data_IF_489847060597
#
_entry.id   IF_489847060597
#
_cell.length_a   1.000
_cell.length_b   1.000
_cell.length_c   1.000
_cell.angle_alpha   90.00
_cell.angle_beta   90.00
_cell.angle_gamma   90.00
#
_symmetry.space_group_name_H-M   'P 1'
#
loop_
_entity.id
_entity.type
_entity.pdbx_description
1 polymer ?
#
# COMPACT_ATOMS: atom_id res chain seq x y z
N UNK A 1 -10.45 -27.16 -29.81
CA UNK A 1 -9.57 -26.10 -29.48
C UNK A 1 -9.03 -25.27 -31.32
N UNK A 2 -9.63 -24.70 -32.16
CA UNK A 2 -9.54 -24.04 -33.31
C UNK A 2 -8.37 -23.42 -32.95
N UNK A 3 -7.24 -23.25 -34.56
CA UNK A 3 -6.64 -22.27 -34.54
C UNK A 3 -6.72 -21.27 -33.87
N UNK A 4 -7.50 -20.51 -34.60
CA UNK A 4 -8.25 -19.19 -34.29
C UNK A 4 -8.54 -18.62 -32.91
N UNK A 5 -8.99 -20.06 -32.01
CA UNK A 5 -9.10 -19.94 -30.38
C UNK A 5 -7.77 -19.81 -29.78
N UNK A 6 -6.87 -20.73 -30.35
CA UNK A 6 -5.07 -20.79 -29.79
C UNK A 6 -4.42 -19.53 -30.03
N UNK A 7 -4.92 -18.69 -31.40
CA UNK A 7 -4.25 -17.15 -31.67
C UNK A 7 -5.01 -16.47 -30.34
N UNK A 8 -6.05 -16.47 -30.96
CA UNK A 8 -6.75 -15.22 -29.62
C UNK A 8 -6.39 -15.73 -28.42
N UNK A 9 -6.12 -16.12 -27.66
CA UNK A 9 -5.65 -17.09 -26.35
C UNK A 9 -4.40 -16.32 -25.87
N UNK A 10 -3.39 -16.78 -26.93
CA UNK A 10 -1.73 -15.98 -26.95
C UNK A 10 -2.28 -14.41 -27.31
N UNK A 11 -2.99 -13.81 -28.03
CA UNK A 11 -3.13 -12.47 -27.74
C UNK A 11 -3.33 -11.68 -26.51
N UNK A 12 -4.58 -12.42 -25.85
CA UNK A 12 -4.92 -12.48 -24.51
C UNK A 12 -3.71 -12.31 -23.48
N UNK A 13 -2.64 -13.70 -23.29
CA UNK A 13 -1.86 -13.41 -22.68
C UNK A 13 -0.97 -12.23 -22.90
N UNK A 14 -0.25 -11.71 -24.31
CA UNK A 14 0.25 -10.81 -24.80
C UNK A 14 -0.29 -9.30 -24.46
N UNK A 15 -1.93 -8.78 -23.89
CA UNK A 15 -2.26 -7.85 -23.37
C UNK A 15 -3.14 -7.28 -24.68
N UNK A 16 -2.47 -7.92 -25.97
CA UNK A 16 -3.67 -7.31 -27.05
C UNK A 16 -4.53 -7.94 -27.29
N UNK A 17 -5.59 -6.64 -26.11
CA UNK A 17 -6.98 -7.36 -25.79
C UNK A 17 -7.87 -7.13 -27.72
N UNK A 18 -7.89 -5.75 -27.82
CA UNK A 18 -8.61 -5.38 -29.18
C UNK A 18 -8.34 -6.20 -30.47
N UNK A 19 -7.24 -6.86 -30.39
CA UNK A 19 -6.68 -7.93 -31.82
C UNK A 19 -7.52 -9.14 -31.28
N UNK A 20 -7.31 -9.68 -30.09
CA UNK A 20 -8.34 -11.03 -29.87
C UNK A 20 -9.59 -10.87 -30.14
N UNK A 21 -10.07 -9.30 -29.12
CA UNK A 21 -11.37 -9.26 -29.80
C UNK A 21 -12.22 -9.81 -31.28
N UNK A 22 -10.97 -9.16 -32.06
CA UNK A 22 -11.27 -8.92 -33.66
C UNK A 22 -11.63 -9.92 -34.09
N UNK A 23 -10.57 -10.59 -33.71
CA UNK A 23 -9.94 -12.70 -33.92
C UNK A 23 -11.41 -12.84 -33.87
N UNK A 24 -11.90 -13.05 -32.47
CA UNK A 24 -12.96 -13.57 -32.05
C UNK A 24 -14.22 -13.71 -32.36
N UNK A 25 -14.27 -12.31 -32.81
CA UNK A 25 -15.77 -11.79 -33.51
C UNK A 25 -16.09 -12.19 -34.72
N UNK A 26 -14.51 -13.05 -35.58
CA UNK A 26 -14.45 -13.28 -36.68
C UNK A 26 -15.13 -14.74 -36.71
N UNK A 27 -14.11 -15.63 -35.89
CA UNK A 27 -14.71 -17.08 -35.39
C UNK A 27 -16.28 -17.11 -35.01
N UNK A 28 -16.58 -15.94 -33.87
CA UNK A 28 -18.30 -16.47 -33.76
C UNK A 28 -19.12 -16.27 -35.08
N UNK A 29 -18.60 -15.21 -35.94
CA UNK A 29 -19.42 -14.73 -37.18
C UNK A 29 -19.62 -16.32 -37.75
N UNK A 30 -18.87 -17.29 -38.05
CA UNK A 30 -19.45 -18.64 -38.26
C UNK A 30 -19.60 -19.53 -37.37
N UNK A 31 -19.08 -19.26 -36.09
CA UNK A 31 -19.33 -20.06 -35.02
C UNK A 31 -20.32 -19.60 -33.80
N UNK A 32 -21.42 -19.14 -34.06
CA UNK A 32 -21.67 -17.89 -32.58
C UNK A 32 -22.41 -18.63 -31.22
N UNK A 33 -22.50 -19.73 -31.36
CA UNK A 33 -22.84 -20.56 -30.12
C UNK A 33 -21.14 -21.16 -29.46
N UNK A 34 -20.10 -21.42 -30.29
CA UNK A 34 -18.51 -21.52 -29.47
C UNK A 34 -18.50 -20.72 -27.81
N UNK A 35 -19.39 -21.50 -26.87
CA UNK A 35 -18.94 -20.72 -25.38
C UNK A 35 -17.44 -20.51 -25.26
N UNK A 36 -16.57 -21.09 -25.55
CA UNK A 36 -15.38 -21.01 -25.48
C UNK A 36 -14.59 -19.97 -25.92
N UNK A 37 -15.16 -19.66 -26.72
CA UNK A 37 -14.95 -18.12 -27.82
C UNK A 37 -15.72 -16.64 -27.06
N UNK A 38 -16.36 -17.34 -26.71
CA UNK A 38 -17.24 -16.49 -26.04
C UNK A 38 -16.93 -15.52 -24.49
N UNK A 39 -16.53 -16.72 -23.68
CA UNK A 39 -16.17 -16.45 -22.68
C UNK A 39 -14.64 -15.60 -23.10
N UNK A 40 -13.80 -16.18 -23.96
CA UNK A 40 -12.60 -15.57 -23.86
C UNK A 40 -12.99 -13.80 -24.65
N UNK A 41 -13.63 -13.74 -25.59
CA UNK A 41 -14.37 -11.87 -26.07
C UNK A 41 -14.54 -11.30 -24.73
N UNK A 42 -15.71 -11.86 -23.88
CA UNK A 42 -16.08 -11.60 -22.58
C UNK A 42 -14.78 -10.88 -21.76
N UNK A 43 -13.74 -11.68 -21.61
CA UNK A 43 -12.40 -11.45 -21.10
C UNK A 43 -12.02 -9.91 -21.95
N UNK A 44 -11.49 -10.12 -23.16
CA UNK A 44 -11.22 -9.34 -23.94
C UNK A 44 -12.03 -7.89 -23.70
N UNK A 45 -13.32 -7.82 -23.96
CA UNK A 45 -14.08 -6.94 -23.26
C UNK A 45 -14.21 -5.88 -21.80
N UNK A 46 -13.96 -7.09 -21.19
CA UNK A 46 -13.68 -7.07 -19.38
C UNK A 46 -12.51 -6.21 -19.46
N UNK A 47 -11.02 -6.69 -20.08
CA UNK A 47 -10.26 -5.97 -19.91
C UNK A 47 -9.96 -5.02 -20.55
N UNK A 48 -10.99 -4.83 -21.30
CA UNK A 48 -10.77 -3.15 -22.10
C UNK A 48 -11.94 -2.31 -21.39
N UNK A 49 -12.14 -2.55 -20.49
CA UNK A 49 -13.38 -1.73 -19.56
C UNK A 49 -14.68 -1.98 -20.35
N UNK A 50 -15.57 -2.42 -21.09
CA UNK A 50 -16.51 -2.65 -21.47
C UNK A 50 -17.29 -3.51 -21.18
N UNK A 51 -18.07 -3.44 -19.70
CA UNK A 51 -18.39 -4.24 -18.77
C UNK A 51 -19.20 -5.16 -19.00
N UNK A 52 -20.47 -3.87 -19.60
CA UNK A 52 -21.84 -4.14 -20.16
C UNK A 52 -21.43 -5.29 -21.47
N UNK A 53 -20.90 -4.61 -22.19
CA UNK A 53 -20.75 -5.65 -23.26
C UNK A 53 -20.54 -7.15 -22.54
N UNK A 54 -19.32 -7.49 -21.94
CA UNK A 54 -18.28 -8.38 -21.22
C UNK A 54 -19.93 -9.47 -20.66
N UNK A 55 -20.37 -8.20 -19.73
CA UNK A 55 -21.35 -9.39 -19.41
C UNK A 55 -22.66 -10.19 -20.40
N UNK A 56 -23.21 -9.02 -21.23
CA UNK A 56 -23.57 -9.68 -22.38
C UNK A 56 -23.51 -10.87 -23.04
N UNK A 57 -22.02 -10.65 -23.79
CA UNK A 57 -21.28 -11.45 -24.36
C UNK A 57 -21.15 -13.33 -22.89
N UNK A 58 -20.92 -13.21 -21.92
CA UNK A 58 -20.64 -14.41 -21.11
C UNK A 58 -22.19 -14.99 -20.73
N UNK A 59 -23.25 -13.90 -20.76
CA UNK A 59 -24.91 -14.46 -20.39
C UNK A 59 -24.81 -14.93 -22.04
N UNK A 60 -24.40 -14.83 -22.97
CA UNK A 60 -24.51 -15.77 -24.27
C UNK A 60 -23.75 -16.97 -24.26
N UNK A 61 -21.99 -16.74 -23.55
CA UNK A 61 -21.56 -18.21 -23.55
C UNK A 61 -22.62 -19.17 -22.43
N UNK A 62 -23.37 -18.66 -20.95
CA UNK A 62 -24.19 -19.32 -20.68
C UNK A 62 -25.29 -20.07 -21.13
N UNK A 63 -25.77 -19.49 -22.36
CA UNK A 63 -27.03 -19.70 -22.81
C UNK A 63 -26.63 -21.06 -23.61
N UNK A 64 -25.43 -20.85 -24.51
CA UNK A 64 -24.85 -21.98 -25.10
C UNK A 64 -24.34 -23.00 -24.08
N UNK A 65 -23.64 -22.74 -23.48
CA UNK A 65 -23.08 -23.95 -22.34
C UNK A 65 -23.29 -23.37 -20.63
N UNK A 66 -24.65 -23.89 -20.05
CA UNK A 66 -25.35 -23.41 -18.81
C UNK A 66 -24.11 -23.85 -17.89
N UNK A 67 -23.28 -25.13 -17.62
CA UNK A 67 -22.62 -25.41 -17.17
C UNK A 67 -20.92 -25.52 -17.34
N UNK A 68 -21.04 -24.41 -17.47
CA UNK A 68 -19.33 -23.99 -18.10
C UNK A 68 -18.87 -23.21 -17.05
N UNK A 69 -17.91 -23.36 -16.25
CA UNK A 69 -17.24 -22.54 -14.87
C UNK A 69 -16.49 -21.65 -15.27
N UNK A 70 -16.07 -21.89 -17.00
CA UNK A 70 -14.94 -20.54 -17.01
C UNK A 70 -15.86 -19.61 -17.27
N UNK A 71 -17.54 -19.67 -17.47
CA UNK A 71 -18.61 -18.68 -17.99
C UNK A 71 -19.13 -18.07 -16.44
N UNK A 72 -19.04 -19.01 -15.63
CA UNK A 72 -19.46 -18.59 -14.08
C UNK A 72 -18.59 -17.41 -13.84
N UNK A 73 -17.59 -18.04 -13.68
CA UNK A 73 -15.72 -17.46 -13.31
C UNK A 73 -15.79 -16.00 -13.49
N UNK A 74 -16.19 -16.03 -15.21
CA UNK A 74 -16.09 -14.56 -15.57
C UNK A 74 -17.09 -13.67 -15.61
N UNK A 75 -18.34 -14.06 -15.32
CA UNK A 75 -19.28 -13.66 -14.88
C UNK A 75 -19.23 -13.04 -13.59
N UNK A 76 -18.83 -13.67 -12.98
CA UNK A 76 -18.25 -13.29 -11.46
C UNK A 76 -17.48 -11.91 -11.84
N UNK A 77 -16.60 -12.13 -12.41
CA UNK A 77 -15.85 -11.22 -12.51
C UNK A 77 -15.66 -9.58 -12.79
N UNK A 78 -16.96 -9.77 -14.21
CA UNK A 78 -17.61 -8.53 -14.62
C UNK A 78 -18.52 -7.91 -13.48
N UNK A 79 -19.52 -8.95 -12.60
CA UNK A 79 -19.88 -8.32 -11.88
C UNK A 79 -19.66 -8.19 -10.68
N UNK A 80 -18.30 -8.30 -10.42
CA UNK A 80 -17.51 -7.50 -9.48
C UNK A 80 -16.89 -6.18 -10.14
N UNK A 81 -16.85 -6.25 -10.92
CA UNK A 81 -16.39 -4.89 -11.80
C UNK A 81 -17.49 -3.93 -11.43
N UNK A 82 -18.95 -4.38 -12.57
CA UNK A 82 -19.57 -3.92 -12.07
C UNK A 82 -20.55 -3.32 -10.60
N UNK A 83 -19.91 -3.57 -9.40
CA UNK A 83 -20.09 -4.00 -8.13
C UNK A 83 -21.56 -4.46 -8.11
N UNK A 84 -21.79 -5.11 -8.42
CA UNK A 84 -23.26 -6.23 -8.65
C UNK A 84 -22.91 -7.57 -7.92
N UNK A 85 -22.33 -6.94 -6.57
CA UNK A 85 -22.13 -7.81 -5.40
C UNK A 85 -22.78 -9.15 -5.07
N UNK A 86 -24.51 -9.06 -5.16
CA UNK A 86 -25.13 -10.20 -5.01
C UNK A 86 -24.80 -11.14 -6.46
N UNK A 87 -25.06 -10.40 -7.14
CA UNK A 87 -25.16 -11.61 -8.60
C UNK A 87 -23.92 -12.02 -9.02
N UNK A 88 -22.89 -11.51 -8.44
CA UNK A 88 -21.34 -11.99 -8.53
C UNK A 88 -21.58 -13.28 -6.98
N UNK A 89 -21.80 -12.79 -6.28
CA UNK A 89 -22.12 -14.25 -5.00
C UNK A 89 -22.69 -15.34 -5.53
N UNK A 90 -24.00 -15.30 -6.11
CA UNK A 90 -24.76 -16.36 -7.00
C UNK A 90 -24.05 -16.84 -8.20
N UNK A 91 -23.44 -16.57 -8.85
CA UNK A 91 -22.46 -16.79 -10.06
C UNK A 91 -21.47 -17.83 -9.53
N UNK A 92 -20.42 -17.16 -8.53
CA UNK A 92 -19.56 -17.85 -7.97
C UNK A 92 -19.63 -19.21 -7.22
N UNK A 93 -21.36 -18.81 -6.41
CA UNK A 93 -21.53 -20.10 -5.95
C UNK A 93 -21.68 -21.38 -6.63
N UNK A 94 -22.49 -20.70 -7.66
CA UNK A 94 -22.67 -21.74 -9.01
C UNK A 94 -21.30 -22.34 -9.65
N UNK A 95 -20.30 -21.84 -9.53
CA UNK A 95 -18.64 -22.28 -9.95
C UNK A 95 -18.86 -23.44 -9.46
N UNK A 96 -19.18 -23.08 -7.81
CA UNK A 96 -18.33 -24.24 -6.75
C UNK A 96 -19.27 -25.39 -6.99
N UNK A 97 -20.33 -24.69 -7.41
CA UNK A 97 -21.39 -26.22 -7.16
C UNK A 97 -21.00 -27.02 -8.54
N UNK A 98 -20.59 -26.33 -9.52
CA UNK A 98 -20.59 -27.25 -11.37
C UNK A 98 -19.47 -27.96 -11.00
N UNK A 99 -18.01 -27.16 -9.93
CA UNK A 99 -16.81 -27.84 -10.07
C UNK A 99 -15.90 -27.83 -8.48
N UNK A 100 -16.92 -28.57 -7.88
CA UNK A 100 -16.36 -28.52 -6.35
C UNK A 100 -14.47 -28.84 -5.93
N UNK A 101 -14.50 -29.27 -7.01
CA UNK A 101 -13.07 -30.02 -7.03
C UNK A 101 -11.53 -28.56 -8.06
N UNK A 102 -11.99 -27.77 -7.98
CA UNK A 102 -11.52 -27.07 -9.22
C UNK A 102 -10.98 -25.64 -7.97
N UNK A 103 -9.90 -25.30 -7.76
CA UNK A 103 -9.57 -24.44 -6.80
C UNK A 103 -9.86 -22.78 -7.10
N UNK A 104 -9.92 -22.49 -8.99
CA UNK A 104 -10.59 -21.53 -9.01
C UNK A 104 -12.23 -20.86 -8.58
N UNK A 105 -12.77 -21.63 -8.59
CA UNK A 105 -14.11 -21.67 -8.29
C UNK A 105 -14.15 -21.37 -6.34
N UNK A 106 -13.58 -21.80 -5.43
CA UNK A 106 -13.25 -21.36 -4.40
C UNK A 106 -12.88 -19.96 -4.12
N UNK A 107 -11.38 -19.80 -4.67
CA UNK A 107 -10.58 -18.93 -5.18
C UNK A 107 -11.73 -17.58 -5.22
N UNK A 108 -12.27 -17.41 -6.41
CA UNK A 108 -13.01 -16.72 -7.07
C UNK A 108 -14.42 -16.21 -5.80
N UNK A 109 -14.90 -17.09 -5.17
CA UNK A 109 -15.95 -17.16 -3.96
C UNK A 109 -15.52 -16.63 -2.96
N UNK A 110 -14.07 -16.58 -2.71
CA UNK A 110 -13.27 -15.97 -1.54
C UNK A 110 -13.34 -14.51 -1.94
N UNK A 111 -12.83 -14.31 -3.01
CA UNK A 111 -13.24 -13.00 -3.27
C UNK A 111 -13.74 -12.10 -3.50
N UNK A 112 -14.88 -12.94 -3.83
CA UNK A 112 -16.45 -12.03 -4.10
C UNK A 112 -16.97 -11.95 -2.41
N UNK A 113 -16.83 -12.81 -1.49
CA UNK A 113 -17.06 -12.97 0.07
C UNK A 113 -16.64 -12.03 0.62
N UNK A 114 -15.30 -11.92 0.69
CA UNK A 114 -13.85 -11.08 1.26
C UNK A 114 -14.63 -9.03 0.73
N UNK A 115 -15.48 -8.98 0.07
CA UNK A 115 -15.30 -7.50 -0.19
C UNK A 115 -16.91 -6.75 0.60
N UNK A 116 -17.63 -8.14 1.19
CA UNK A 116 -18.50 -7.94 1.99
C UNK A 116 -17.67 -7.48 3.69
N UNK A 117 -18.77 -6.42 4.45
CA UNK A 117 -17.90 -5.80 5.34
C UNK A 117 -19.36 -6.64 6.86
N UNK A 118 -19.54 -7.83 6.36
CA UNK A 118 -20.63 -8.49 7.62
C UNK A 118 -19.19 -9.87 7.82
N UNK A 119 -19.23 -9.92 9.16
CA UNK A 119 -18.19 -10.99 9.80
C UNK A 119 -18.74 -12.56 9.22
N UNK A 120 -19.83 -12.70 9.25
CA UNK A 120 -19.86 -14.11 8.47
C UNK A 120 -19.48 -14.67 7.25
N UNK A 121 -19.43 -13.38 6.62
CA UNK A 121 -19.02 -13.61 5.07
C UNK A 121 -17.58 -13.13 4.76
N UNK A 122 -17.03 -12.63 5.98
CA UNK A 122 -15.65 -12.76 6.24
C UNK A 122 -14.97 -13.87 6.27
N UNK A 123 -15.64 -15.08 7.25
CA UNK A 123 -15.53 -15.90 7.70
C UNK A 123 -15.59 -17.18 6.74
N UNK A 124 -16.46 -16.90 5.83
CA UNK A 124 -17.13 -17.67 5.22
C UNK A 124 -15.44 -17.58 3.86
N UNK A 125 -15.72 -16.15 3.65
CA UNK A 125 -14.30 -15.87 2.52
C UNK A 125 -13.09 -16.88 3.30
N UNK A 126 -13.13 -16.89 4.36
CA UNK A 126 -11.50 -17.50 4.70
C UNK A 126 -11.95 -18.77 4.62
N UNK A 127 -12.64 -19.08 5.03
CA UNK A 127 -12.80 -20.90 4.64
C UNK A 127 -12.61 -20.80 3.17
N UNK A 128 -13.56 -20.51 1.97
CA UNK A 128 -13.19 -20.74 0.90
C UNK A 128 -11.87 -20.84 -0.01
N UNK A 129 -11.24 -19.57 0.99
CA UNK A 129 -9.28 -19.16 0.29
C UNK A 129 -8.67 -21.18 1.18
N UNK A 130 -9.16 -21.07 2.22
CA UNK A 130 -8.22 -22.46 2.64
C UNK A 130 -8.84 -23.84 1.76
N UNK A 131 -10.11 -23.85 1.58
CA UNK A 131 -10.64 -24.55 0.53
C UNK A 131 -9.80 -24.77 -0.76
N UNK A 132 -9.60 -23.18 -1.44
CA UNK A 132 -8.89 -23.19 -2.43
C UNK A 132 -7.12 -23.67 -2.17
N UNK A 133 -6.39 -23.33 -1.37
CA UNK A 133 -5.37 -23.77 -1.20
C UNK A 133 -4.77 -25.22 -0.80
N UNK A 134 -5.81 -25.91 -0.47
CA UNK A 134 -5.87 -27.06 -0.08
C UNK A 134 -6.24 -27.95 -1.44
N UNK A 135 -6.76 -27.47 -2.63
CA UNK A 135 -7.33 -27.80 -3.55
C UNK A 135 -5.95 -27.81 -4.35
N UNK A 136 -5.08 -26.86 -4.52
CA UNK A 136 -3.86 -26.42 -5.37
C UNK A 136 -2.78 -25.42 -4.58
N UNK A 137 -2.59 -25.89 -3.80
CA UNK A 137 -1.26 -25.78 -2.79
C UNK A 137 0.22 -25.15 -3.14
N UNK A 138 0.33 -25.06 -4.49
CA UNK A 138 1.27 -24.79 -4.81
C UNK A 138 0.96 -23.24 -5.90
N UNK A 139 -0.59 -23.01 -5.91
CA UNK A 139 -1.01 -21.36 -6.29
C UNK A 139 -0.95 -20.47 -5.36
N UNK A 140 0.29 -19.56 -5.79
CA UNK A 140 0.64 -18.36 -5.11
C UNK A 140 -0.70 -17.18 -4.86
N UNK A 141 -1.80 -16.96 -6.03
CA UNK A 141 -2.77 -16.07 -5.55
C UNK A 141 -3.55 -17.03 -4.24
N UNK A 142 -4.10 -18.34 -4.45
CA UNK A 142 -4.94 -18.83 -3.48
C UNK A 142 -4.13 -18.94 -1.86
N UNK A 143 -2.88 -18.60 -1.90
CA UNK A 143 -2.13 -18.65 -0.16
C UNK A 143 -2.43 -16.79 -0.34
N UNK A 144 -2.06 -15.82 -1.39
CA UNK A 144 -2.63 -14.35 -1.01
C UNK A 144 -3.76 -14.66 -0.12
N UNK A 145 -5.05 -15.15 -0.95
CA UNK A 145 -6.13 -14.90 -0.65
C UNK A 145 -6.54 -15.21 0.83
N UNK A 146 -6.07 -16.70 1.17
CA UNK A 146 -5.66 -16.61 2.53
C UNK A 146 -5.09 -15.74 3.38
N UNK A 147 -3.68 -14.72 2.98
CA UNK A 147 -3.32 -14.09 3.63
C UNK A 147 -4.35 -13.00 4.26
N UNK A 148 -4.85 -12.24 2.70
CA UNK A 148 -5.85 -10.94 2.85
C UNK A 148 -7.38 -11.93 3.37
N UNK A 149 -7.06 -12.85 3.88
CA UNK A 149 -8.99 -13.06 4.75
C UNK A 149 -8.65 -13.28 5.71
N UNK A 150 -7.49 -14.21 5.91
CA UNK A 150 -7.08 -14.44 7.60
C UNK A 150 -6.83 -13.03 8.55
N UNK A 151 -6.18 -12.16 7.85
CA UNK A 151 -6.29 -10.59 8.20
C UNK A 151 -7.71 -9.89 8.64
N UNK A 152 -8.51 -10.12 7.65
CA UNK A 152 -9.65 -9.89 7.95
C UNK A 152 -10.38 -10.45 8.90
N UNK A 153 -10.45 -11.42 9.13
CA UNK A 153 -10.90 -12.16 10.54
C UNK A 153 -9.88 -12.22 11.55
N UNK A 154 -8.70 -11.26 11.58
CA UNK A 154 -7.83 -10.81 12.66
C UNK A 154 -6.82 -11.67 12.83
N UNK A 155 -6.66 -12.97 12.35
CA UNK A 155 -5.65 -13.91 12.37
C UNK A 155 -4.13 -13.36 11.66
N UNK A 156 -3.63 -12.43 12.53
CA UNK A 156 -2.77 -11.98 11.70
C UNK A 156 -1.03 -13.09 12.02
N UNK A 157 -1.49 -13.67 12.44
CA UNK A 157 0.18 -14.43 12.06
C UNK A 157 0.14 -16.03 11.23
N UNK A 158 -1.58 -15.94 10.42
CA UNK A 158 -1.68 -16.56 9.42
C UNK A 158 -1.81 -15.92 8.37
N UNK A 159 -2.04 -14.62 8.56
CA UNK A 159 -1.54 -13.89 7.51
C UNK A 159 -0.61 -13.51 6.54
N UNK A 160 0.75 -13.73 8.22
CA UNK A 160 2.00 -13.22 7.50
C UNK A 160 2.13 -14.62 7.13
N UNK A 161 1.97 -15.90 7.58
CA UNK A 161 2.54 -17.15 7.22
C UNK A 161 2.03 -17.25 5.63
N UNK A 162 1.30 -16.57 5.36
CA UNK A 162 0.43 -17.22 3.96
C UNK A 162 0.88 -16.30 2.94
N UNK A 163 1.00 -14.87 3.39
CA UNK A 163 1.47 -13.66 2.24
C UNK A 163 3.49 -14.41 2.01
N UNK A 164 3.98 -14.56 2.74
CA UNK A 164 5.74 -15.08 2.92
C UNK A 164 5.73 -16.12 2.08
N UNK A 165 4.25 -17.65 2.23
CA UNK A 165 4.16 -18.89 1.39
C UNK A 165 3.66 -17.98 -0.31
N UNK A 166 2.82 -17.62 -0.12
CA UNK A 166 3.03 -16.90 -1.93
C UNK A 166 3.87 -15.90 -2.14
N UNK A 167 4.57 -15.15 -1.53
CA UNK A 167 6.05 -15.07 -2.13
C UNK A 167 7.00 -15.63 -2.53
N UNK A 168 6.97 -17.06 -1.78
CA UNK A 168 8.16 -18.18 -2.22
C UNK A 168 7.69 -18.44 -3.29
N UNK A 169 6.50 -18.65 -3.78
CA UNK A 169 5.53 -19.47 -4.61
C UNK A 169 5.82 -18.80 -6.19
N UNK A 170 5.71 -17.06 -6.09
CA UNK A 170 5.86 -16.08 -6.91
C UNK A 170 6.33 -14.91 -6.29
N UNK A 171 7.73 -14.50 -6.07
CA UNK A 171 8.53 -13.52 -5.75
C UNK A 171 8.66 -11.78 -6.19
N UNK A 172 7.65 -12.06 -7.58
CA UNK A 172 7.09 -11.07 -8.38
C UNK A 172 6.04 -10.33 -8.03
N UNK A 173 5.21 -10.78 -6.68
CA UNK A 173 3.18 -10.79 -6.82
C UNK A 173 3.89 -9.19 -5.96
N UNK A 174 3.34 -7.70 -6.44
CA UNK A 174 3.67 -6.87 -5.84
C UNK A 174 2.94 -6.73 -4.85
N UNK A 175 1.26 -7.02 -5.03
CA UNK A 175 0.74 -7.33 -3.88
C UNK A 175 0.70 -8.21 -2.36
N UNK A 176 1.66 -9.05 -2.47
CA UNK A 176 1.92 -9.89 -1.67
C UNK A 176 2.62 -9.50 -0.72
N UNK A 177 3.70 -8.34 -1.23
CA UNK A 177 4.60 -7.82 -1.08
C UNK A 177 3.90 -6.46 -0.32
N UNK A 178 3.40 -5.67 -0.94
CA UNK A 178 2.68 -4.85 0.23
C UNK A 178 2.02 -4.78 1.29
N UNK A 179 1.13 -6.32 1.22
CA UNK A 179 0.42 -5.91 1.71
C UNK A 179 1.30 -6.92 3.40
N UNK A 180 2.42 -7.99 3.50
CA UNK A 180 2.84 -8.27 4.04
C UNK A 180 3.48 -7.34 4.80
N UNK A 181 4.34 -6.25 4.24
CA UNK A 181 4.79 -4.91 4.44
C UNK A 181 3.76 -4.05 5.30
N UNK A 182 2.48 -4.15 5.31
CA UNK A 182 1.32 -3.72 6.57
C UNK A 182 0.98 -4.16 7.65
N UNK A 183 1.06 -5.76 7.51
CA UNK A 183 1.07 -6.23 8.53
C UNK A 183 2.38 -6.18 9.27
N UNK A 184 3.59 -5.79 9.02
CA UNK A 184 5.03 -5.84 9.53
C UNK A 184 4.97 -4.14 10.22
N UNK A 185 4.33 -3.20 9.70
CA UNK A 185 4.07 -1.97 9.98
C UNK A 185 2.98 -1.60 10.61
N UNK A 186 2.34 -2.46 11.36
CA UNK A 186 1.26 -2.85 12.38
C UNK A 186 1.99 -2.93 13.49
N UNK A 187 3.32 -4.37 13.15
CA UNK A 187 4.00 -4.79 14.48
C UNK A 187 5.05 -3.67 14.65
N UNK A 188 5.70 -2.29 14.13
CA UNK A 188 6.48 -1.62 13.89
C UNK A 188 6.98 -1.45 15.69
N UNK A 189 6.77 -1.26 16.55
CA UNK A 189 6.74 -0.91 18.08
C UNK A 189 6.81 -2.18 18.63
N UNK A 190 6.35 -3.32 18.52
CA UNK A 190 6.26 -4.45 19.01
C UNK A 190 7.53 -5.71 19.07
N UNK A 191 7.83 -5.44 17.55
CA UNK A 191 9.09 -6.69 17.00
C UNK A 191 10.10 -5.79 15.85
N UNK A 192 11.60 -6.09 16.75
CA UNK A 192 12.98 -5.30 16.16
C UNK A 192 12.28 -5.54 14.73
N UNK A 193 13.13 -4.68 13.77
CA UNK A 193 13.52 -4.84 12.39
C UNK A 193 11.74 -4.79 11.87
N UNK A 194 10.91 -4.76 12.34
CA UNK A 194 9.37 -4.68 11.39
C UNK A 194 9.40 -3.56 10.89
N UNK A 195 9.76 -2.11 10.94
CA UNK A 195 9.34 -1.07 9.96
C UNK A 195 10.92 -1.27 8.90
N UNK A 196 12.04 -1.57 8.98
CA UNK A 196 13.02 -2.14 7.97
C UNK A 196 12.40 -3.48 7.00
N UNK A 197 11.66 -3.98 7.55
CA UNK A 197 10.70 -5.05 6.39
C UNK A 197 9.56 -4.33 5.69
N UNK A 198 9.08 -3.76 6.45
CA UNK A 198 7.96 -3.20 5.88
C UNK A 198 8.88 -2.03 4.91
N UNK A 199 9.75 -1.27 5.11
CA UNK A 199 10.02 -0.33 3.94
C UNK A 199 10.90 -1.04 3.00
N UNK A 200 11.33 -2.34 3.24
CA UNK A 200 11.97 -3.39 2.17
C UNK A 200 10.91 -3.91 1.00
N UNK A 201 9.70 -4.06 1.60
CA UNK A 201 8.60 -4.82 1.24
C UNK A 201 7.74 -3.73 0.37
N UNK A 202 7.83 -2.49 0.59
CA UNK A 202 6.59 -1.64 -0.19
C UNK A 202 7.89 -1.31 -1.28
N UNK A 203 9.34 -0.99 -0.99
CA UNK A 203 10.38 -0.74 -2.26
C UNK A 203 9.99 -1.70 -3.60
N UNK A 204 10.28 -2.95 -2.60
CA UNK A 204 10.19 -4.13 -3.75
C UNK A 204 8.48 -4.13 -4.60
N UNK A 205 7.43 -3.61 -3.54
CA UNK A 205 5.99 -3.91 -4.38
C UNK A 205 6.48 -2.71 -5.41
N UNK A 206 6.72 -1.75 -5.10
CA UNK A 206 6.95 -0.30 -6.21
C UNK A 206 7.94 -0.38 -7.54
N UNK A 207 8.71 -1.23 -7.22
CA UNK A 207 9.84 -1.70 -7.89
C UNK A 207 9.29 -2.47 -9.21
N UNK A 208 8.28 -3.30 -8.68
CA UNK A 208 7.85 -4.35 -9.43
C UNK A 208 6.47 -3.73 -10.35
N UNK A 209 5.77 -3.32 -9.59
CA UNK A 209 4.44 -2.21 -10.45
C UNK A 209 5.21 -0.66 -10.03
N UNK A 210 5.31 0.10 -11.08
CA UNK A 210 6.08 1.53 -11.65
C UNK A 210 4.12 2.30 -10.90
N UNK A 211 3.42 1.71 -10.89
CA UNK A 211 1.75 2.32 -11.10
C UNK A 211 1.42 2.08 -9.69
N UNK A 212 1.62 1.03 -8.97
CA UNK A 212 1.09 0.96 -7.93
C UNK A 212 0.96 1.85 -6.99
N UNK A 213 0.19 2.87 -7.10
CA UNK A 213 0.04 4.02 -5.87
C UNK A 213 -0.04 3.77 -4.88
N UNK A 214 -0.63 2.73 -4.30
CA UNK A 214 -1.05 1.87 -2.80
C UNK A 214 0.86 1.75 -2.21
N UNK A 215 1.65 1.33 -3.03
CA UNK A 215 3.32 1.01 -2.50
C UNK A 215 3.65 2.18 -2.39
N UNK A 216 3.82 2.83 -3.02
CA UNK A 216 3.91 4.79 -3.46
C UNK A 216 3.46 5.36 -2.15
N UNK A 217 2.25 5.21 -1.79
CA UNK A 217 1.58 5.92 -0.45
C UNK A 217 2.27 5.82 0.39
N UNK A 218 2.06 4.14 0.81
CA UNK A 218 3.02 3.18 1.86
C UNK A 218 4.51 4.15 2.16
N UNK A 219 5.40 4.22 1.18
CA UNK A 219 6.96 4.81 1.46
C UNK A 219 6.27 6.17 1.52
N UNK A 220 5.72 7.43 0.79
CA UNK A 220 5.77 8.26 1.58
C UNK A 220 5.21 8.68 2.41
N UNK A 221 4.15 7.77 3.05
CA UNK A 221 3.77 7.98 4.74
C UNK A 221 4.96 7.39 5.67
N UNK A 222 5.83 6.60 5.32
CA UNK A 222 6.44 5.90 5.95
C UNK A 222 7.92 7.36 6.37
N UNK A 223 8.29 7.58 5.36
CA UNK A 223 8.98 8.45 5.25
C UNK A 223 8.85 9.86 5.52
N UNK A 224 7.23 10.59 5.33
CA UNK A 224 6.75 11.58 6.16
C UNK A 224 7.00 11.25 7.80
N UNK A 225 6.54 10.20 8.49
CA UNK A 225 6.47 9.66 9.72
C UNK A 225 7.75 9.57 10.26
N UNK A 226 9.14 9.28 9.90
CA UNK A 226 10.52 9.50 9.66
C UNK A 226 11.35 11.06 10.45
N UNK A 227 10.44 11.51 8.91
CA UNK A 227 10.34 13.24 9.56
C UNK A 227 9.62 14.51 10.03
N UNK A 228 8.45 13.80 10.24
CA UNK A 228 7.75 14.08 11.38
C UNK A 228 7.69 13.75 12.42
N UNK A 229 8.72 12.68 12.82
CA UNK A 229 9.21 12.71 14.56
C UNK A 229 10.51 13.33 14.95
N UNK A 230 11.04 13.50 13.76
CA UNK A 230 12.15 14.94 14.15
C UNK A 230 12.07 15.78 14.48
N UNK A 231 10.75 16.28 14.60
CA UNK A 231 10.09 17.77 15.11
C UNK A 231 10.71 17.37 16.45
N UNK A 232 10.12 16.60 17.02
CA UNK A 232 10.41 16.57 19.13
C UNK A 232 11.43 17.26 19.62
N UNK A 233 12.35 16.96 18.54
CA UNK A 233 14.00 17.06 18.60
C UNK A 233 14.19 18.12 18.38
N UNK A 234 13.74 18.61 17.34
CA UNK A 234 13.60 20.44 16.90
C UNK A 234 12.80 20.79 17.92
N UNK A 235 11.55 20.79 18.21
CA UNK A 235 11.07 21.10 19.75
C UNK A 235 11.94 21.43 20.81
N UNK A 236 12.05 20.26 21.46
CA UNK A 236 12.97 20.20 22.68
C UNK A 236 14.51 21.07 22.25
N UNK A 237 15.42 21.17 21.31
CA UNK A 237 16.35 21.83 21.01
C UNK A 237 15.85 23.44 21.08
N UNK A 238 14.81 23.93 20.17
CA UNK A 238 13.62 25.06 20.20
C UNK A 238 13.31 25.60 21.51
N UNK A 239 12.95 25.07 22.80
CA UNK A 239 13.03 25.25 23.88
C UNK A 239 13.96 25.70 24.80
N UNK A 240 14.86 24.56 24.34
CA UNK A 240 16.03 24.90 25.18
C UNK A 240 16.86 26.03 24.86
N UNK A 241 17.01 26.42 23.29
CA UNK A 241 17.78 27.62 22.92
C UNK A 241 17.05 28.97 23.20
N UNK A 242 15.48 28.83 23.35
CA UNK A 242 14.82 30.02 23.89
C UNK A 242 14.71 30.33 24.85
N UNK A 243 15.11 29.33 26.10
CA UNK A 243 15.45 29.24 27.66
C UNK A 243 16.63 30.19 27.87
N UNK A 244 17.77 29.40 27.24
CA UNK A 244 19.05 29.63 27.16
C UNK A 244 19.16 31.03 26.91
N UNK A 245 19.15 31.43 25.91
CA UNK A 245 18.96 32.54 24.79
C UNK A 245 18.55 33.89 26.03
N UNK A 246 17.41 33.37 26.73
CA UNK A 246 16.10 34.60 27.73
C UNK A 246 17.28 34.94 28.87
N UNK A 247 17.57 34.01 29.30
CA UNK A 247 18.50 33.89 30.39
C UNK A 247 19.71 34.69 30.53
N UNK A 248 20.42 34.47 29.48
CA UNK A 248 21.54 35.55 28.60
C UNK A 248 21.27 36.86 28.65
N UNK A 249 20.19 37.44 27.77
CA UNK A 249 19.34 38.71 28.01
C UNK A 249 19.10 39.12 29.04
N UNK A 250 18.44 38.35 29.85
CA UNK A 250 18.51 38.70 31.65
C UNK A 250 19.45 39.28 32.11
N UNK A 251 20.81 39.24 31.69
CA UNK A 251 21.91 39.32 32.46
C UNK A 251 22.34 38.35 32.90
N UNK A 252 22.00 37.35 33.15
CA UNK A 252 22.54 36.08 33.88
C UNK A 252 24.29 35.69 33.48
N UNK A 253 25.05 35.74 34.31
CA UNK A 253 26.63 35.85 33.85
C UNK A 253 27.22 34.93 34.65
N UNK A 254 28.57 34.67 34.04
CA UNK A 254 29.54 33.93 35.00
C UNK A 254 29.01 31.59 34.90
N UNK A 255 28.98 31.31 35.77
CA UNK A 255 28.97 29.88 35.86
C UNK A 255 27.40 29.22 35.15
N UNK A 256 26.46 30.22 35.48
CA UNK A 256 25.05 29.89 35.48
C UNK A 256 24.36 29.96 33.83
N UNK A 257 25.41 31.31 33.23
CA UNK A 257 25.36 31.23 31.88
C UNK A 257 25.74 30.39 31.05
N UNK A 258 26.82 29.93 31.47
CA UNK A 258 27.78 28.56 30.61
C UNK A 258 26.98 27.38 30.92
N UNK A 259 26.56 26.98 32.21
CA UNK A 259 25.55 26.17 32.45
C UNK A 259 24.68 25.93 31.57
N UNK A 260 23.69 27.42 31.40
CA UNK A 260 22.71 27.02 30.08
C UNK A 260 22.69 26.67 29.10
N UNK A 261 24.02 27.68 28.08
CA UNK A 261 24.69 27.16 26.58
C UNK A 261 25.33 25.69 26.97
N UNK A 262 25.83 25.26 27.48
CA UNK A 262 25.87 23.27 28.03
C UNK A 262 24.88 23.02 27.69
N UNK A 263 23.97 22.98 29.04
CA UNK A 263 22.74 22.10 28.72
C UNK A 263 21.74 22.60 27.48
N UNK A 264 22.00 23.48 26.97
CA UNK A 264 21.35 23.69 25.17
C UNK A 264 21.78 22.95 24.84
N UNK A 265 23.25 23.11 24.33
CA UNK A 265 23.88 22.19 23.13
C UNK A 265 24.34 21.14 23.49
N UNK A 266 23.84 20.40 24.75
CA UNK A 266 23.76 18.83 25.16
C UNK A 266 22.57 18.79 24.62
N UNK A 267 21.48 19.02 24.59
CA UNK A 267 20.19 19.33 24.17
C UNK A 267 20.17 18.81 22.41
N UNK A 268 20.65 19.64 22.16
CA UNK A 268 21.06 19.93 20.25
C UNK A 268 21.77 18.84 20.00
N UNK A 269 22.82 18.37 20.62
CA UNK A 269 23.94 17.17 19.83
C UNK A 269 23.46 16.03 20.42
N UNK A 270 22.87 15.90 21.91
CA UNK A 270 22.27 14.71 22.39
C UNK A 270 21.09 14.00 21.52
N UNK A 271 20.39 14.91 21.60
CA UNK A 271 18.96 14.73 20.60
C UNK A 271 19.00 14.35 19.16
N UNK A 272 19.68 15.18 18.62
CA UNK A 272 20.21 15.12 17.02
C UNK A 272 21.30 13.84 16.90
N UNK A 273 22.44 13.59 17.42
CA UNK A 273 22.80 12.80 17.48
C UNK A 273 22.36 10.91 17.82
N UNK A 274 21.39 11.45 18.83
CA UNK A 274 20.73 9.77 18.97
C UNK A 274 19.57 9.65 18.05
N UNK A 275 19.16 10.97 17.71
CA UNK A 275 18.30 10.88 16.75
C UNK A 275 19.25 10.34 15.04
N UNK A 276 20.31 10.42 14.72
CA UNK A 276 20.67 10.21 13.69
C UNK A 276 21.25 8.86 14.19
N UNK A 277 21.25 8.25 15.28
CA UNK A 277 22.24 7.28 15.79
C UNK A 277 20.92 5.95 15.31
N UNK A 278 19.60 6.30 15.85
CA UNK A 278 18.17 5.57 15.51
C UNK A 278 18.06 5.40 14.25
N UNK A 279 18.24 6.53 13.46
CA UNK A 279 17.77 6.33 12.02
C UNK A 279 18.87 5.83 11.34
N UNK A 280 20.08 5.58 11.64
CA UNK A 280 21.28 4.70 10.94
C UNK A 280 20.84 3.43 11.17
N UNK A 281 20.21 3.12 12.40
CA UNK A 281 20.36 1.56 13.03
C UNK A 281 18.94 0.84 11.95
N UNK A 282 18.22 2.02 11.96
CA UNK A 282 16.36 1.44 11.29
C UNK A 282 16.37 1.28 10.07
N UNK A 283 17.20 2.35 9.30
CA UNK A 283 17.01 2.93 7.78
C UNK A 283 18.84 2.07 7.11
N UNK A 284 18.93 0.81 6.52
CA UNK A 284 19.99 0.11 5.93
C UNK A 284 20.30 0.97 5.29
N UNK A 285 21.77 0.70 4.50
CA UNK A 285 22.29 1.47 3.50
C UNK A 285 21.61 1.56 2.30
N UNK A 286 21.09 0.09 1.64
CA UNK A 286 20.42 -0.19 0.49
C UNK A 286 18.88 0.26 0.87
N UNK A 287 18.01 0.84 2.03
CA UNK A 287 16.95 1.52 1.39
C UNK A 287 17.40 3.28 1.68
N UNK A 288 18.60 3.92 1.73
CA UNK A 288 18.54 5.24 1.99
C UNK A 288 18.49 5.76 0.52
N UNK A 289 18.59 5.27 -0.25
CA UNK A 289 18.27 6.22 -1.69
C UNK A 289 16.80 5.98 -2.63
N UNK A 290 16.13 4.71 -1.88
CA UNK A 290 14.38 4.90 -2.79
C UNK A 290 13.89 5.52 -1.80
N UNK A 291 14.24 5.50 -0.55
CA UNK A 291 13.36 6.62 0.53
C UNK A 291 13.91 7.99 0.32
N UNK A 292 14.73 8.77 -0.15
CA UNK A 292 15.34 9.99 -0.30
C UNK A 292 14.67 10.08 -1.60
N UNK A 293 14.17 9.44 -2.29
CA UNK A 293 13.68 9.59 -4.26
C UNK A 293 12.56 9.97 -3.68
N UNK A 294 11.64 8.95 -2.98
CA UNK A 294 10.73 9.46 -2.75
C UNK A 294 10.48 10.95 -1.82
N UNK A 295 10.89 10.72 -1.08
CA UNK A 295 10.95 11.41 -0.05
C UNK A 295 10.84 13.30 -0.49
N UNK A 296 11.91 13.36 -1.70
CA UNK A 296 12.40 14.35 -2.62
C UNK A 296 11.21 15.03 -3.17
N UNK A 297 10.59 13.42 -3.82
CA UNK A 297 9.07 13.34 -4.74
C UNK A 297 7.75 14.23 -3.93
N UNK A 298 7.51 14.30 -2.68
CA UNK A 298 6.48 14.05 -1.87
C UNK A 298 6.49 15.83 -1.14
N UNK A 299 6.06 16.51 -1.78
CA UNK A 299 5.82 17.62 -1.46
C UNK A 299 5.47 17.93 0.12
N UNK A 300 4.18 17.00 0.81
CA UNK A 300 4.24 16.80 2.34
C UNK A 300 5.39 16.81 3.18
N UNK A 301 6.16 15.61 2.50
CA UNK A 301 7.87 15.25 3.38
C UNK A 301 8.81 16.61 3.11
N UNK A 302 8.84 17.13 2.13
CA UNK A 302 9.46 18.20 2.22
C UNK A 302 9.28 19.22 2.86
N UNK A 303 7.81 19.70 2.68
CA UNK A 303 7.57 20.86 3.51
C UNK A 303 7.67 20.97 5.30
N UNK A 304 7.52 19.50 5.75
CA UNK A 304 7.95 18.84 6.72
C UNK A 304 9.23 19.00 7.47
N UNK A 305 10.02 18.90 6.49
CA UNK A 305 11.72 18.75 6.45
C UNK A 305 12.10 20.24 6.66
N UNK A 306 11.43 21.42 5.82
CA UNK A 306 11.73 22.33 5.99
C UNK A 306 11.24 23.00 6.90
N UNK A 307 10.12 22.92 7.74
CA UNK A 307 9.69 23.45 9.21
C UNK A 307 10.65 22.99 10.16
N UNK A 308 10.84 21.65 10.03
CA UNK A 308 11.84 21.10 11.52
C UNK A 308 13.45 21.36 11.24
N UNK A 309 14.27 21.77 9.90
CA UNK A 309 15.36 22.26 9.17
C UNK A 309 15.23 24.20 10.15
N UNK A 310 14.42 24.84 9.70
CA UNK A 310 13.91 25.84 10.35
C UNK A 310 14.13 26.05 12.11
N UNK A 311 13.28 25.51 12.73
CA UNK A 311 13.44 25.25 13.87
C UNK A 311 14.63 24.99 14.30
N UNK A 312 15.51 24.47 13.54
CA UNK A 312 16.92 23.93 14.37
C UNK A 312 17.25 24.98 13.94
N UNK A 313 17.32 25.63 12.88
CA UNK A 313 18.60 27.00 12.30
C UNK A 313 18.39 27.56 13.38
N UNK A 314 16.82 28.39 13.77
CA UNK A 314 16.51 29.10 14.87
C UNK A 314 17.16 29.08 16.08
N UNK A 315 17.00 27.91 16.28
CA UNK A 315 17.73 27.11 18.02
C UNK A 315 19.49 27.43 17.92
N UNK A 316 20.09 27.34 17.03
CA UNK A 316 21.45 27.94 16.71
C UNK A 316 21.74 29.20 16.73
N UNK A 317 21.01 29.90 15.78
CA UNK A 317 21.09 31.22 15.69
C UNK A 317 20.31 31.69 17.05
N UNK A 318 19.55 31.49 18.02
CA UNK A 318 19.40 32.13 19.21
C UNK A 318 20.71 31.89 20.24
N UNK A 319 21.09 30.83 20.14
CA UNK A 319 22.27 30.67 21.08
C UNK A 319 23.57 31.31 20.83
N UNK A 320 23.48 31.16 19.35
CA UNK A 320 24.94 31.96 18.77
C UNK A 320 24.93 33.40 19.14
N UNK A 321 23.70 33.88 18.94
CA UNK A 321 23.52 35.52 18.29
C UNK A 321 22.28 35.82 19.18
N UNK A 322 22.67 35.56 20.75
CA UNK A 322 21.84 35.85 21.65
C UNK A 322 21.78 37.17 22.12
N UNK A 323 22.68 38.39 21.71
CA UNK A 323 22.83 39.78 21.84
C UNK A 323 21.41 39.94 20.18
N UNK A 324 21.21 39.75 19.69
CA UNK A 324 20.02 40.26 18.35
C UNK A 324 18.91 40.35 19.05
N UNK A 325 17.98 40.95 19.58
CA UNK A 325 16.79 41.19 20.15
C UNK A 325 16.30 40.53 19.08
N UNK A 326 16.02 40.72 17.73
CA UNK A 326 14.78 40.28 16.78
C UNK A 326 14.98 38.96 16.27
N UNK A 327 15.76 38.23 17.04
CA UNK A 327 15.67 36.79 16.82
C UNK A 327 14.64 35.76 17.84
N UNK A 328 14.62 36.55 19.15
CA UNK A 328 13.54 36.02 19.69
C UNK A 328 11.66 36.38 19.46
N UNK A 329 11.89 37.03 18.73
CA UNK A 329 10.17 37.13 18.22
C UNK A 329 10.01 36.86 16.83
N UNK A 330 10.86 35.66 16.48
CA UNK A 330 10.93 34.54 15.27
C UNK A 330 10.36 33.33 16.01
N UNK A 331 10.49 33.39 17.34
CA UNK A 331 10.04 32.27 17.89
C UNK A 331 8.72 31.75 17.98
N UNK A 332 7.86 32.49 18.20
CA UNK A 332 6.14 32.78 17.86
C UNK A 332 5.80 31.75 16.21
N UNK A 333 6.19 32.60 15.87
CA UNK A 333 5.66 32.07 14.25
C UNK A 333 5.93 31.20 13.82
N UNK A 334 7.16 30.37 13.81
CA UNK A 334 8.33 29.39 13.28
C UNK A 334 7.58 28.25 14.44
N UNK A 335 7.49 28.06 15.95
CA UNK A 335 6.56 27.63 16.35
C UNK A 335 5.54 26.60 16.16
N UNK A 336 4.37 28.15 15.54
CA UNK A 336 2.97 27.98 14.93
C UNK A 336 3.35 27.37 13.47
N UNK A 337 4.45 27.84 12.86
CA UNK A 337 4.63 27.95 11.32
C UNK A 337 4.95 26.12 11.32
N UNK A 338 5.90 25.47 12.24
CA UNK A 338 5.69 24.16 12.41
C UNK A 338 4.73 23.47 12.55
N UNK A 339 4.16 24.01 13.59
CA UNK A 339 2.51 22.76 14.24
C UNK A 339 1.66 22.77 12.86
N UNK A 340 1.58 24.13 11.85
CA UNK A 340 0.56 24.18 10.97
C UNK A 340 0.75 23.37 9.99
N UNK A 341 2.03 23.38 9.45
CA UNK A 341 2.60 23.02 8.58
C UNK A 341 2.62 21.43 8.77
N UNK A 342 2.69 20.58 9.75
CA UNK A 342 2.45 19.27 10.77
C UNK A 342 1.21 19.13 10.45
N UNK A 343 0.17 19.94 10.52
CA UNK A 343 -1.49 19.59 9.83
C UNK A 343 -1.46 19.13 8.59
N UNK A 344 -1.13 20.07 8.43
CA UNK A 344 -1.63 20.64 6.37
C UNK A 344 -0.35 19.71 5.85
N UNK A 345 0.71 19.04 6.12
CA UNK A 345 1.45 18.28 5.21
C UNK A 345 0.62 16.75 5.94
N UNK A 346 0.10 16.40 7.14
CA UNK A 346 -0.80 15.11 7.29
C UNK A 346 -1.78 14.84 6.33
N UNK A 347 -2.45 15.92 6.75
CA UNK A 347 -3.83 16.16 5.84
C UNK A 347 -3.49 16.19 4.23
N UNK A 348 -3.05 16.92 3.64
CA UNK A 348 -2.56 16.77 2.16
C UNK A 348 -2.02 15.24 1.86
N UNK A 349 -1.13 14.51 2.79
CA UNK A 349 -0.94 13.28 2.96
C UNK A 349 -2.38 12.31 2.82
N UNK A 350 -2.33 12.39 3.42
CA UNK A 350 -3.96 11.48 3.67
C UNK A 350 -4.97 11.94 2.48
N UNK A 351 -5.19 13.01 2.28
CA UNK A 351 -5.93 13.16 0.66
C UNK A 351 -5.61 12.13 -0.58
N UNK A 352 -4.37 11.63 -0.66
CA UNK A 352 -3.32 11.29 -1.45
C UNK A 352 -3.36 9.54 -1.31
N UNK A 353 -3.80 8.85 -0.01
CA UNK A 353 -4.50 7.50 0.18
C UNK A 353 -5.33 6.83 -1.05
N UNK A 354 -4.95 6.30 -1.81
CA UNK A 354 -5.83 4.87 -2.73
C UNK A 354 -7.29 5.40 -2.14
N UNK A 355 -8.47 5.22 -3.04
CA UNK A 355 -10.00 4.86 -2.71
C UNK A 355 -9.56 3.72 -2.61
N UNK A 356 -9.96 2.91 -1.39
CA UNK A 356 -10.30 1.33 -1.56
C UNK A 356 -10.63 0.65 -2.44
#
# INVERSE_FOLDING_TARGET
MSLELRQADALVELGRYEQAAALLAKHLATEPEDAAALVLLARCRHRLGDEQQALATVEQALRAEPDSVGAWLMRTHILLALKEYAQAEESARRAVEIAPRYWGSHYTLGTVLDRSVRTERKRAAYEAARTAVALAPEESDAHFLVGLTAQRVGDLQVAQQAYETALSLDPESSEAHNNLSLLHLRHRWRRPGSWTRAAEGFVQSAALDLNDRQARYNLETMAWGTVAGSRWVALAGFAAGSVASGRLRAGVSGGEAVLSVVLCAAVLVGGWGGWFLWLTRRVPPHLRRPLLLVSRGCKPVVAMAVAVSLLVLHSVLTLVLWHVEGLGALAFPLFWGAVITYWVSRGALQRRAPKP
#
